data_IF_943974488109
#
_entry.id   IF_943974488109
#
_cell.length_a   1.000
_cell.length_b   1.000
_cell.length_c   1.000
_cell.angle_alpha   90.00
_cell.angle_beta   90.00
_cell.angle_gamma   90.00
#
_symmetry.space_group_name_H-M   'P 1'
#
loop_
_entity.id
_entity.type
_entity.pdbx_description
1 polymer ?
#
# COMPACT_ATOMS: atom_id res chain seq x y z
N UNK A 1 -11.40 -20.31 -27.79
CA UNK A 1 -12.76 -19.49 -26.77
C UNK A 1 -12.45 -18.75 -28.03
N UNK A 2 -11.87 -18.25 -29.14
CA UNK A 2 -12.44 -17.24 -30.29
C UNK A 2 -13.04 -17.94 -31.96
N UNK A 3 -13.04 -19.16 -31.74
CA UNK A 3 -13.48 -19.41 -33.33
C UNK A 3 -14.25 -20.24 -33.15
N UNK A 4 -15.30 -20.29 -32.15
CA UNK A 4 -16.97 -20.48 -31.78
C UNK A 4 -17.86 -19.39 -32.01
N UNK A 5 -17.27 -18.40 -31.56
CA UNK A 5 -17.53 -16.91 -31.31
C UNK A 5 -18.01 -16.64 -33.20
N UNK A 6 -16.94 -16.79 -33.46
CA UNK A 6 -16.92 -16.01 -35.12
C UNK A 6 -17.77 -16.91 -35.99
N UNK A 7 -18.42 -18.27 -36.07
CA UNK A 7 -19.31 -19.31 -36.15
C UNK A 7 -20.46 -18.61 -36.54
N UNK A 8 -20.74 -18.30 -34.92
CA UNK A 8 -22.12 -17.87 -34.47
C UNK A 8 -22.41 -16.31 -35.02
N UNK A 9 -21.76 -15.58 -35.54
CA UNK A 9 -21.56 -14.12 -35.78
C UNK A 9 -22.06 -13.29 -34.54
N UNK A 10 -21.31 -14.06 -33.26
CA UNK A 10 -21.31 -13.16 -32.17
C UNK A 10 -20.15 -11.89 -32.49
N UNK A 11 -20.64 -11.05 -32.23
CA UNK A 11 -19.60 -10.00 -31.85
C UNK A 11 -19.79 -9.80 -30.55
N UNK A 12 -17.85 -10.39 -29.83
CA UNK A 12 -17.80 -10.19 -28.05
C UNK A 12 -16.77 -8.75 -28.26
N UNK A 13 -16.77 -7.72 -27.29
CA UNK A 13 -15.51 -6.73 -26.77
C UNK A 13 -15.23 -7.72 -25.23
N UNK A 14 -13.82 -8.10 -25.56
CA UNK A 14 -12.84 -8.08 -24.79
C UNK A 14 -13.42 -6.49 -24.04
N UNK A 15 -13.74 -6.59 -22.95
CA UNK A 15 -13.17 -5.49 -22.03
C UNK A 15 -12.33 -5.93 -21.16
N UNK A 16 -11.25 -5.50 -21.37
CA UNK A 16 -10.19 -5.58 -19.82
C UNK A 16 -10.41 -4.71 -18.94
N UNK A 17 -10.50 -5.34 -17.82
CA UNK A 17 -11.57 -4.51 -16.41
C UNK A 17 -10.12 -3.83 -15.58
N UNK A 18 -9.75 -2.63 -16.34
CA UNK A 18 -8.55 -1.91 -16.16
C UNK A 18 -7.27 -2.57 -15.92
N UNK A 19 -6.46 -1.92 -15.29
CA UNK A 19 -5.18 -2.41 -15.12
C UNK A 19 -5.23 -3.68 -14.20
N UNK A 20 -4.42 -4.29 -13.87
CA UNK A 20 -4.81 -5.83 -12.98
C UNK A 20 -3.33 -5.11 -11.73
N UNK A 21 -4.33 -5.08 -10.87
CA UNK A 21 -3.56 -4.87 -9.40
C UNK A 21 -2.44 -5.80 -9.20
N UNK A 22 -1.75 -5.04 -9.57
CA UNK A 22 0.05 -5.94 -9.51
C UNK A 22 0.91 -5.50 -7.99
N UNK A 23 0.19 -5.05 -7.03
CA UNK A 23 0.76 -4.30 -5.91
C UNK A 23 1.38 -5.24 -5.35
N UNK A 24 0.75 -6.85 -5.49
CA UNK A 24 1.48 -8.06 -4.95
C UNK A 24 2.86 -8.22 -5.27
N UNK A 25 2.79 -8.03 -6.48
CA UNK A 25 4.17 -8.09 -7.05
C UNK A 25 5.39 -7.33 -6.72
N UNK A 26 4.97 -5.89 -6.52
CA UNK A 26 5.48 -4.56 -6.59
C UNK A 26 5.97 -4.78 -4.99
N UNK A 27 4.91 -5.50 -3.92
CA UNK A 27 5.35 -5.83 -2.51
C UNK A 27 6.59 -6.92 -2.47
N UNK A 28 6.64 -7.91 -2.75
CA UNK A 28 7.22 -8.97 -3.36
C UNK A 28 8.84 -8.61 -4.09
N UNK A 29 8.98 -7.18 -4.85
CA UNK A 29 10.22 -7.11 -5.20
C UNK A 29 10.75 -5.78 -4.44
N UNK A 30 9.86 -5.50 -3.92
CA UNK A 30 10.54 -4.11 -2.89
C UNK A 30 10.00 -4.45 -1.68
N UNK A 31 10.53 -5.06 -1.04
CA UNK A 31 9.75 -5.59 0.49
C UNK A 31 9.93 -4.29 0.80
N UNK A 32 9.04 -3.39 2.29
CA UNK A 32 8.53 -2.79 2.73
C UNK A 32 10.28 -2.72 3.65
N UNK A 33 11.29 -2.19 4.12
CA UNK A 33 11.73 -1.69 4.86
C UNK A 33 10.86 -2.24 6.70
N UNK A 34 11.73 -2.65 7.37
CA UNK A 34 11.20 -2.47 8.60
C UNK A 34 11.17 -1.08 8.91
N UNK A 35 10.63 -0.69 9.98
CA UNK A 35 10.38 0.49 10.65
C UNK A 35 11.28 0.63 11.24
N UNK A 36 12.35 1.71 11.23
CA UNK A 36 12.83 2.10 12.32
C UNK A 36 11.96 3.12 13.14
N UNK A 37 12.07 2.12 14.33
CA UNK A 37 11.91 3.18 15.54
C UNK A 37 12.80 3.90 15.96
N UNK A 38 12.96 5.46 16.35
CA UNK A 38 13.76 5.64 17.57
C UNK A 38 13.28 5.33 18.78
N UNK A 39 13.99 4.81 19.78
CA UNK A 39 13.46 4.91 20.82
C UNK A 39 13.71 6.36 21.45
N UNK A 40 12.41 6.57 21.54
CA UNK A 40 11.92 8.41 22.42
C UNK A 40 12.31 7.90 23.96
N UNK A 41 12.79 8.63 24.48
CA UNK A 41 12.64 7.91 26.00
C UNK A 41 11.51 9.57 26.51
N UNK A 42 10.55 8.59 27.36
CA UNK A 42 9.28 9.12 28.00
C UNK A 42 9.84 10.68 28.74
N UNK A 43 10.17 11.09 29.20
CA UNK A 43 10.48 12.01 29.55
C UNK A 43 11.12 13.30 28.64
N UNK A 44 12.12 12.90 27.78
CA UNK A 44 12.27 13.73 26.46
C UNK A 44 11.09 14.69 25.57
N UNK A 45 11.87 15.73 25.35
CA UNK A 45 10.73 16.86 24.65
C UNK A 45 10.49 15.93 23.08
N UNK A 46 8.84 16.25 23.00
CA UNK A 46 8.41 15.41 22.09
C UNK A 46 9.76 15.66 20.68
N UNK A 47 9.71 15.17 19.45
CA UNK A 47 10.19 15.63 17.97
C UNK A 47 8.98 15.51 17.15
N UNK A 48 7.50 15.81 17.69
CA UNK A 48 6.58 16.48 17.23
C UNK A 48 6.54 18.00 17.28
N UNK A 49 7.15 18.24 18.17
CA UNK A 49 7.54 19.76 18.50
C UNK A 49 6.59 20.58 19.21
N UNK A 50 6.00 19.83 19.49
CA UNK A 50 4.31 20.23 21.12
C UNK A 50 5.01 21.20 22.41
N UNK A 51 6.50 20.66 22.48
CA UNK A 51 6.86 22.05 23.52
C UNK A 51 6.74 21.03 24.67
N UNK A 52 6.11 19.78 24.38
CA UNK A 52 5.36 18.89 25.65
C UNK A 52 6.11 17.74 26.00
N UNK A 53 7.06 16.98 26.78
CA UNK A 53 7.57 15.87 27.23
C UNK A 53 6.85 15.08 26.58
N UNK A 54 7.26 13.74 25.61
CA UNK A 54 6.77 12.57 25.05
C UNK A 54 5.60 12.06 25.31
N UNK A 55 6.17 11.70 26.82
CA UNK A 55 4.98 10.68 27.59
C UNK A 55 3.50 11.48 27.85
N UNK A 56 3.48 13.01 27.49
CA UNK A 56 2.07 13.92 27.21
C UNK A 56 1.96 14.25 26.49
N UNK A 57 2.73 13.62 25.31
CA UNK A 57 2.50 14.02 24.06
C UNK A 57 2.07 12.86 22.89
N UNK A 58 3.00 12.61 22.43
CA UNK A 58 3.06 11.77 21.13
C UNK A 58 2.69 10.07 21.62
N UNK A 59 2.96 10.05 23.32
CA UNK A 59 3.74 8.72 23.61
C UNK A 59 2.36 8.48 24.58
N UNK A 60 1.59 9.28 24.38
CA UNK A 60 0.05 9.21 25.66
C UNK A 60 -1.01 8.53 24.47
#
# INVERSE_FOLDING_TARGET
MAQVCRQNGWHYLIGFEGPEDISDLENALNPPLPMQSTKVERNSPCPCRSGRKYKKCCGA
#
